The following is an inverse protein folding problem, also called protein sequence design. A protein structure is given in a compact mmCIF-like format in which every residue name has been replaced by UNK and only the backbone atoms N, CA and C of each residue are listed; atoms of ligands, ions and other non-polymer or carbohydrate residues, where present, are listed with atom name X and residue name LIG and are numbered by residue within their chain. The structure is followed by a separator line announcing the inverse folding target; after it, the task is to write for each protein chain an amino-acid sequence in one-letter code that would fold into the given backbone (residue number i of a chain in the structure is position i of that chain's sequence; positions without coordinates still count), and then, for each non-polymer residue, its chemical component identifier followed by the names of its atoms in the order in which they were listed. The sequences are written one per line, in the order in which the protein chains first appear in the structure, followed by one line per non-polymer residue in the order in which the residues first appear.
data_IF_089891044339
#
_entry.id   IF_089891044339
#
_cell.length_a   1.000
_cell.length_b   1.000
_cell.length_c   1.000
_cell.angle_alpha   90.00
_cell.angle_beta   90.00
_cell.angle_gamma   90.00
#
_symmetry.space_group_name_H-M   'P 1'
#
loop_
_entity.id
_entity.type
_entity.pdbx_description
1 polymer ?
#
# COMPACT_ATOMS: atom_id res chain seq x y z
N UNK A 1 -25.09 -5.61 34.36
CA UNK A 1 -23.34 -5.85 33.66
C UNK A 1 -23.24 -5.12 32.54
N UNK A 2 -22.36 -4.39 32.41
CA UNK A 2 -22.46 -3.60 30.84
C UNK A 2 -20.97 -4.10 30.33
N UNK A 3 -21.34 -4.85 28.95
CA UNK A 3 -20.65 -5.03 28.14
C UNK A 3 -19.47 -4.42 27.52
N UNK A 4 -18.61 -4.06 27.98
CA UNK A 4 -17.73 -3.39 27.31
C UNK A 4 -17.58 -4.29 25.84
N UNK A 5 -17.89 -3.35 24.88
CA UNK A 5 -17.00 -3.52 23.42
C UNK A 5 -16.26 -3.82 23.13
N UNK A 6 -15.24 -4.57 22.64
CA UNK A 6 -13.98 -4.62 22.28
C UNK A 6 -13.82 -3.73 21.47
N UNK A 7 -12.76 -2.53 21.96
CA UNK A 7 -12.11 -1.24 21.08
C UNK A 7 -12.05 -1.70 19.68
N UNK A 8 -12.42 -0.74 19.28
CA UNK A 8 -12.22 -1.45 17.44
C UNK A 8 -10.79 -1.12 17.04
N UNK A 9 -10.03 -2.04 16.40
CA UNK A 9 -8.71 -2.07 16.01
C UNK A 9 -7.86 -0.74 15.30
N UNK A 10 -9.13 -0.04 14.57
CA UNK A 10 -9.10 1.35 13.26
C UNK A 10 -8.73 2.46 14.59
N UNK A 11 -9.53 2.41 15.55
CA UNK A 11 -9.43 3.45 16.98
C UNK A 11 -7.98 3.15 17.92
N UNK A 12 -7.86 1.89 18.12
CA UNK A 12 -6.26 2.23 18.95
C UNK A 12 -5.55 2.26 18.32
N UNK A 13 -5.16 1.87 16.50
CA UNK A 13 -4.12 2.43 16.18
C UNK A 13 -4.21 4.04 15.55
N UNK A 14 -5.51 4.60 15.65
CA UNK A 14 -5.47 6.27 15.20
C UNK A 14 -5.53 6.88 16.95
N UNK A 15 -5.52 6.54 17.90
CA UNK A 15 -5.27 7.01 19.10
C UNK A 15 -4.04 6.56 19.98
N UNK A 16 -3.24 5.37 19.21
CA UNK A 16 -2.37 5.30 20.09
C UNK A 16 -1.21 6.27 20.14
N UNK A 17 -0.02 5.50 21.19
CA UNK A 17 1.50 6.53 21.59
C UNK A 17 1.58 6.77 20.10
N UNK A 18 2.72 7.47 20.60
CA UNK A 18 3.36 8.25 19.13
C UNK A 18 4.64 7.35 19.06
N UNK A 19 4.61 6.00 18.60
CA UNK A 19 5.77 5.11 19.18
C UNK A 19 5.61 4.18 17.62
N UNK A 20 6.98 3.67 17.31
CA UNK A 20 6.86 2.53 16.15
C UNK A 20 5.69 2.84 15.20
N UNK A 21 5.32 1.85 14.77
CA UNK A 21 4.02 1.61 13.65
C UNK A 21 3.42 3.15 13.67
N UNK A 22 2.91 3.23 14.77
CA UNK A 22 1.80 4.21 15.02
C UNK A 22 2.33 5.49 14.88
N UNK A 23 3.16 6.21 15.50
CA UNK A 23 4.34 7.07 14.63
C UNK A 23 4.27 7.42 13.78
N UNK A 24 5.10 6.69 13.23
CA UNK A 24 5.38 6.75 11.71
C UNK A 24 4.54 6.97 10.77
N UNK A 25 3.12 5.76 11.09
CA UNK A 25 1.85 6.16 10.38
C UNK A 25 1.43 7.41 10.23
N UNK A 26 1.06 8.56 11.63
CA UNK A 26 0.99 9.47 11.72
C UNK A 26 2.11 10.45 11.04
N UNK A 27 3.15 10.30 11.01
CA UNK A 27 3.86 11.36 9.88
C UNK A 27 3.54 11.28 8.79
N UNK A 28 3.32 10.32 8.17
CA UNK A 28 3.23 10.19 6.77
C UNK A 28 1.15 10.68 6.41
N UNK A 29 0.99 10.21 7.65
CA UNK A 29 -0.66 11.06 7.11
C UNK A 29 -0.30 12.39 6.84
N UNK A 30 0.41 13.22 7.16
CA UNK A 30 0.32 14.45 6.92
C UNK A 30 1.82 15.01 5.95
N UNK A 31 2.95 14.55 5.67
CA UNK A 31 3.89 14.39 5.13
C UNK A 31 3.96 13.80 3.66
N UNK A 32 2.62 12.40 3.26
CA UNK A 32 3.06 12.04 2.21
C UNK A 32 1.53 12.81 1.45
N UNK A 33 1.54 13.58 0.54
CA UNK A 33 0.42 13.99 -0.58
C UNK A 33 -0.68 13.30 -0.82
N UNK A 34 -0.36 11.64 -1.20
CA UNK A 34 -1.10 10.86 -1.13
C UNK A 34 -2.19 10.65 0.02
N UNK A 35 -1.69 10.55 1.03
CA UNK A 35 -2.34 10.44 2.31
C UNK A 35 -2.99 11.67 2.69
N UNK A 36 -2.32 12.69 3.19
CA UNK A 36 -2.96 13.84 3.68
C UNK A 36 -4.17 14.87 3.14
N UNK A 37 -5.20 14.94 4.22
CA UNK A 37 -6.56 15.07 4.29
C UNK A 37 -7.36 14.15 3.12
N UNK A 38 -6.51 12.85 3.00
CA UNK A 38 -7.17 11.61 1.97
C UNK A 38 -7.35 10.25 2.65
N UNK A 39 -7.36 10.21 4.03
CA UNK A 39 -7.26 9.27 4.96
C UNK A 39 -8.49 8.88 5.91
N UNK A 40 -9.19 8.23 6.32
CA UNK A 40 -10.24 8.01 7.41
C UNK A 40 -9.26 7.46 8.35
N UNK A 41 -9.46 8.09 9.09
CA UNK A 41 -8.70 7.90 10.55
C UNK A 41 -9.08 6.59 11.30
N UNK A 42 -10.61 6.59 11.54
CA UNK A 42 -11.44 5.99 12.65
C UNK A 42 -11.97 4.42 12.17
N UNK A 43 -12.55 4.45 10.71
CA UNK A 43 -12.89 3.25 10.33
C UNK A 43 -12.16 2.60 9.21
N UNK A 44 -12.83 0.93 9.20
CA UNK A 44 -11.78 -0.06 8.40
C UNK A 44 -12.29 0.56 6.71
N UNK A 45 -13.13 1.49 6.38
CA UNK A 45 -13.06 1.33 4.74
C UNK A 45 -13.16 3.03 4.89
N UNK A 46 -12.58 3.60 3.83
CA UNK A 46 -12.69 5.21 3.75
C UNK A 46 -14.23 5.17 2.96
N UNK A 47 -14.38 6.48 3.45
CA UNK A 47 -15.38 7.15 3.11
C UNK A 47 -15.26 7.99 1.39
N UNK A 48 -15.27 7.70 0.33
CA UNK A 48 -15.62 8.01 -1.14
C UNK A 48 -16.07 9.64 -0.87
N UNK A 49 -17.10 9.68 0.00
CA UNK A 49 -18.41 10.80 -0.18
C UNK A 49 -17.59 11.70 0.70
N UNK A 50 -16.33 11.50 1.27
CA UNK A 50 -15.71 12.54 2.56
C UNK A 50 -13.91 12.76 1.31
N UNK A 51 -13.91 12.00 0.51
CA UNK A 51 -12.97 12.00 -0.60
C UNK A 51 -11.82 11.51 0.17
N UNK A 52 -12.18 10.89 0.91
CA UNK A 52 -11.05 9.63 1.40
C UNK A 52 -10.91 8.84 0.84
N UNK A 53 -9.99 8.14 0.65
CA UNK A 53 -9.43 7.29 -0.31
C UNK A 53 -8.76 5.96 0.57
N UNK A 54 -7.82 5.96 1.78
CA UNK A 54 -7.35 5.15 2.64
C UNK A 54 -7.60 5.24 3.73
N UNK A 55 -7.43 3.94 4.85
CA UNK A 55 -7.82 4.24 6.19
C UNK A 55 -6.48 4.57 7.22
N UNK A 56 -6.27 4.55 8.47
CA UNK A 56 -5.03 4.67 8.76
C UNK A 56 -4.40 2.81 8.60
N UNK A 57 -5.09 2.09 9.16
CA UNK A 57 -5.13 0.74 9.08
C UNK A 57 -4.25 0.34 7.81
N UNK A 58 -4.69 0.89 6.50
CA UNK A 58 -3.84 0.80 4.98
C UNK A 58 -2.71 1.52 5.18
N UNK A 59 -2.09 2.25 5.75
CA UNK A 59 -0.62 3.03 5.81
C UNK A 59 0.01 2.65 6.62
N UNK A 60 -0.89 2.19 7.69
CA UNK A 60 0.26 1.41 9.14
C UNK A 60 0.46 -0.21 8.53
N UNK A 61 -0.17 -0.88 7.86
CA UNK A 61 0.50 -1.83 6.88
C UNK A 61 1.76 -1.81 6.23
N UNK A 62 1.32 -0.70 5.58
CA UNK A 62 2.48 -0.50 4.19
C UNK A 62 3.70 0.06 5.24
N UNK A 63 3.42 0.64 6.34
CA UNK A 63 4.57 1.08 7.29
C UNK A 63 5.50 -0.62 7.70
N UNK A 64 4.25 -0.59 8.45
CA UNK A 64 5.27 -2.79 8.86
C UNK A 64 6.09 -3.28 7.56
N UNK A 65 5.12 -3.63 6.45
CA UNK A 65 6.17 -4.02 5.44
C UNK A 65 6.85 -3.21 4.65
N UNK A 66 6.59 -2.53 4.86
CA UNK A 66 8.10 -1.46 4.12
C UNK A 66 9.24 -1.87 4.89
N UNK A 67 9.00 -1.97 6.55
CA UNK A 67 10.63 -2.15 7.37
C UNK A 67 10.54 -3.26 7.45
N UNK A 68 9.56 -4.63 7.67
CA UNK A 68 9.96 -5.74 8.40
C UNK A 68 9.38 -6.69 7.65
N UNK A 69 9.07 -6.22 6.51
CA UNK A 69 8.35 -7.45 5.60
C UNK A 69 7.17 -8.56 6.49
N UNK A 70 6.96 -8.08 7.76
CA UNK A 70 5.37 -8.62 8.42
C UNK A 70 4.42 -7.54 8.50
N UNK A 71 3.17 -7.57 7.80
CA UNK A 71 1.91 -6.78 8.37
C UNK A 71 1.29 -6.54 9.51
N UNK A 72 2.03 -6.90 10.49
CA UNK A 72 2.06 -7.10 11.75
C UNK A 72 2.68 -6.50 12.76
N UNK A 73 3.75 -6.35 12.30
CA UNK A 73 4.76 -5.68 13.23
C UNK A 73 4.60 -3.94 13.69
N UNK A 74 4.60 -4.11 14.80
CA UNK A 74 4.61 -2.74 15.49
C UNK A 74 5.99 -1.60 15.44
N UNK A 75 6.74 -2.51 15.04
CA UNK A 75 7.81 -1.53 14.79
C UNK A 75 9.02 -0.97 16.24
N UNK A 76 8.96 -1.24 17.22
CA UNK A 76 8.79 -1.11 18.87
C UNK A 76 10.59 -0.53 19.06
N UNK A 77 11.46 -0.67 18.32
CA UNK A 77 12.32 -0.28 18.47
C UNK A 77 13.12 0.71 17.21
N UNK A 78 12.25 0.91 16.41
CA UNK A 78 12.74 1.94 15.36
C UNK A 78 12.67 3.68 15.57
N UNK A 79 13.41 4.36 15.25
CA UNK A 79 13.54 5.52 15.41
C UNK A 79 12.47 6.05 14.65
N UNK A 80 11.22 6.61 14.81
CA UNK A 80 9.70 7.38 14.60
C UNK A 80 10.34 8.00 13.44
N UNK A 81 11.39 8.89 13.80
CA UNK A 81 11.32 10.29 12.94
C UNK A 81 12.56 10.24 11.73
N UNK A 82 13.37 9.28 11.56
CA UNK A 82 14.10 9.20 11.11
C UNK A 82 13.71 7.90 9.79
N UNK A 83 12.92 7.21 10.37
CA UNK A 83 12.12 6.30 9.04
C UNK A 83 11.03 7.10 8.77
N UNK A 84 10.28 7.89 9.59
CA UNK A 84 9.56 9.05 9.06
C UNK A 84 9.91 9.39 7.99
N UNK A 85 11.24 10.48 7.71
CA UNK A 85 11.61 10.94 6.91
C UNK A 85 12.00 9.86 5.54
N UNK A 86 12.55 8.80 5.80
CA UNK A 86 13.17 7.95 4.91
C UNK A 86 11.78 7.87 4.03
N UNK A 87 10.72 6.70 4.69
CA UNK A 87 9.32 6.18 4.12
C UNK A 87 8.52 7.38 3.58
N UNK A 88 8.58 8.99 3.70
CA UNK A 88 7.63 9.83 3.04
C UNK A 88 8.72 10.20 2.09
N UNK A 89 9.61 10.38 1.88
CA UNK A 89 10.74 10.35 0.70
C UNK A 89 10.35 10.31 -0.02
N UNK A 90 10.62 8.40 -0.23
CA UNK A 90 10.54 7.32 -1.12
C UNK A 90 8.87 7.35 -1.82
N UNK A 91 7.85 7.75 -0.52
CA UNK A 91 6.46 7.97 -1.14
C UNK A 91 6.04 8.81 -1.85
N UNK A 92 6.46 10.08 -1.41
CA UNK A 92 6.20 10.89 -2.07
C UNK A 92 6.87 10.58 -3.61
N UNK A 93 8.38 10.53 -3.65
CA UNK A 93 8.62 10.09 -5.07
C UNK A 93 7.78 9.49 -5.90
N UNK A 94 7.89 8.29 -5.17
CA UNK A 94 6.71 7.65 -5.96
C UNK A 94 5.66 8.07 -6.94
N UNK A 95 4.82 8.20 -5.73
CA UNK A 95 3.18 9.01 -5.97
C UNK A 95 3.24 9.93 -6.90
N UNK A 96 4.50 10.65 -6.82
CA UNK A 96 5.36 11.90 -8.10
C UNK A 96 4.63 11.83 -9.54
N UNK A 97 5.97 10.42 -9.44
CA UNK A 97 6.65 9.91 -10.98
C UNK A 97 5.12 9.20 -11.48
N UNK A 98 4.15 7.94 -10.60
CA UNK A 98 3.63 7.14 -10.89
C UNK A 98 2.30 7.54 -11.41
N UNK A 99 2.05 7.68 -12.99
CA UNK A 99 1.10 8.09 -13.79
C UNK A 99 -0.06 7.85 -13.17
N UNK A 100 -0.93 7.00 -12.72
CA UNK A 100 -2.10 6.66 -11.91
C UNK A 100 -2.48 7.26 -10.98
N UNK A 101 -1.42 7.63 -9.90
CA UNK A 101 -1.59 8.52 -8.75
C UNK A 101 -1.10 10.11 -8.74
N UNK A 102 -0.95 10.65 -9.68
CA UNK A 102 0.26 11.28 -9.87
C UNK A 102 -0.96 12.51 -9.53
N UNK A 103 -2.24 12.63 -10.82
CA UNK A 103 -3.53 13.42 -10.51
C UNK A 103 -3.71 13.74 -9.11
N UNK A 104 -4.01 12.85 -8.58
CA UNK A 104 -4.54 12.51 -7.03
C UNK A 104 -3.72 13.25 -6.18
N UNK A 105 -2.22 13.03 -6.34
CA UNK A 105 -1.06 13.12 -4.88
C UNK A 105 -0.58 14.98 -5.22
N UNK A 106 -0.76 15.76 -6.24
CA UNK A 106 -0.80 16.50 -6.53
C UNK A 106 -1.95 17.46 -6.65
N UNK A 107 -3.12 17.04 -6.27
CA UNK A 107 -4.41 17.97 -5.87
C UNK A 107 -5.24 17.80 -4.32
N UNK A 108 -5.36 19.21 -3.91
CA UNK A 108 -6.03 19.16 -2.66
C UNK A 108 -7.24 18.73 -2.47
N UNK A 109 -7.55 17.79 -1.68
CA UNK A 109 -8.88 17.41 -1.57
C UNK A 109 -10.42 18.04 -1.98
N UNK A 110 -10.20 19.18 -1.90
CA UNK A 110 -11.63 20.08 -1.99
C UNK A 110 -11.56 20.47 -3.89
N UNK A 111 -10.04 19.90 -4.51
CA UNK A 111 -10.54 19.97 -6.00
C UNK A 111 -10.37 18.08 -6.58
N UNK A 112 -10.69 17.24 -5.65
CA UNK A 112 -10.77 16.25 -6.32
C UNK A 112 -12.63 15.56 -6.45
N UNK A 113 -12.77 14.98 -7.02
CA UNK A 113 -14.11 14.55 -7.54
C UNK A 113 -14.73 12.78 -6.68
N UNK A 114 -15.65 12.84 -6.52
CA UNK A 114 -16.27 11.60 -5.78
C UNK A 114 -15.94 10.67 -6.77
N UNK A 115 -16.49 11.25 -8.10
CA UNK A 115 -15.79 9.67 -9.47
C UNK A 115 -14.62 9.94 -9.94
N UNK A 116 -13.73 10.77 -9.55
CA UNK A 116 -11.96 10.32 -10.15
C UNK A 116 -11.83 9.52 -8.89
N UNK A 117 -11.78 9.63 -8.16
CA UNK A 117 -11.77 8.33 -6.45
C UNK A 117 -12.11 7.45 -6.83
N UNK A 118 -13.39 7.24 -7.07
CA UNK A 118 -14.07 6.09 -7.80
C UNK A 118 -13.51 5.11 -8.94
N UNK A 119 -13.02 5.82 -9.72
CA UNK A 119 -12.07 5.82 -11.22
C UNK A 119 -10.63 4.97 -10.52
N UNK A 120 -10.33 5.48 -9.48
CA UNK A 120 -8.90 5.17 -9.45
C UNK A 120 -9.08 4.26 -8.44
N UNK A 121 -10.07 4.03 -7.44
CA UNK A 121 -10.30 2.69 -6.32
C UNK A 121 -10.62 1.74 -7.66
N UNK A 122 -11.35 1.79 -8.53
CA UNK A 122 -11.60 0.84 -9.42
C UNK A 122 -10.88 0.05 -10.72
N UNK A 123 -9.71 1.15 -10.91
CA UNK A 123 -9.05 1.17 -12.23
C UNK A 123 -7.70 0.98 -11.69
N UNK A 124 -7.35 1.18 -10.64
CA UNK A 124 -6.14 1.15 -10.07
C UNK A 124 -5.96 0.19 -8.95
N UNK A 125 -4.64 -0.33 -8.84
CA UNK A 125 -4.54 -1.14 -7.30
C UNK A 125 -4.24 -0.53 -6.16
N UNK A 126 -3.22 -0.22 -6.84
CA UNK A 126 -3.14 1.34 -5.35
C UNK A 126 -4.21 2.23 -4.94
N UNK A 127 -5.13 2.07 -5.28
CA UNK A 127 -6.44 2.35 -4.79
C UNK A 127 -6.99 1.91 -3.69
N UNK A 128 -6.72 0.71 -3.25
CA UNK A 128 -6.97 -0.04 -2.35
C UNK A 128 -5.79 -1.26 -1.16
N UNK A 129 -6.54 -1.41 -0.43
CA UNK A 129 -5.66 -2.03 0.89
C UNK A 129 -4.56 -2.88 0.02
N UNK A 130 -4.59 -3.97 -0.72
CA UNK A 130 -3.74 -4.75 -1.38
C UNK A 130 -3.03 -4.24 -2.36
N UNK A 131 -3.04 -3.03 -3.14
CA UNK A 131 -2.00 -2.15 -3.68
C UNK A 131 -0.71 -1.45 -2.64
N UNK A 132 -1.57 -1.08 -1.65
CA UNK A 132 -0.36 -0.26 -0.53
C UNK A 132 0.58 -1.68 -0.21
N UNK A 133 -0.26 -2.72 0.58
CA UNK A 133 0.54 -3.76 1.01
C UNK A 133 1.64 -4.02 -0.04
N UNK A 134 1.27 -4.68 -1.39
CA UNK A 134 2.17 -4.98 -2.73
C UNK A 134 3.19 -4.15 -2.60
N UNK A 135 3.15 -2.58 -2.18
CA UNK A 135 4.17 -1.88 -2.59
C UNK A 135 5.36 -1.62 -1.09
N UNK A 136 4.62 -1.77 -0.20
CA UNK A 136 5.19 -2.61 0.89
C UNK A 136 5.87 -3.06 0.95
N UNK A 137 5.94 -4.33 0.91
CA UNK A 137 6.55 -5.43 -0.31
C UNK A 137 7.95 -5.21 -1.10
N UNK A 138 7.38 -4.18 -1.64
CA UNK A 138 8.54 -4.23 -2.94
C UNK A 138 9.55 -2.84 -1.93
N UNK A 139 8.65 -1.85 -1.26
CA UNK A 139 9.80 -1.13 -0.73
C UNK A 139 10.46 -1.97 0.29
N UNK A 140 10.16 -2.70 1.68
CA UNK A 140 11.33 -3.76 1.70
C UNK A 140 12.30 -4.00 1.03
N UNK A 141 12.29 -4.64 -0.04
CA UNK A 141 13.49 -4.71 -1.03
C UNK A 141 14.38 -3.91 -1.69
N UNK A 142 14.14 -2.84 -0.97
CA UNK A 142 14.92 -1.47 -1.47
C UNK A 142 14.93 -0.83 -1.00
N UNK A 143 14.88 -0.85 0.44
CA UNK A 143 15.53 -0.64 1.64
C UNK A 143 16.35 -0.40 2.16
N UNK A 144 17.43 0.58 2.42
CA UNK A 144 19.03 0.35 2.98
C UNK A 144 18.97 0.72 4.32
N UNK A 145 18.69 -0.51 5.36
CA UNK A 145 19.25 -0.35 6.86
C UNK A 145 20.92 0.13 7.28
N UNK A 146 21.02 -0.07 6.64
CA UNK A 146 22.67 0.78 7.34
C UNK A 146 22.46 2.41 7.10
N UNK A 147 21.85 2.82 5.94
CA UNK A 147 21.67 4.15 5.84
C UNK A 147 20.25 4.74 5.90
N UNK A 148 19.11 4.13 6.28
CA UNK A 148 17.83 4.36 6.84
C UNK A 148 17.18 5.34 5.39
N UNK A 149 17.45 4.96 4.01
CA UNK A 149 16.77 4.96 3.03
C UNK A 149 16.24 4.06 2.55
N UNK A 150 15.47 5.08 1.07
CA UNK A 150 14.88 4.20 0.22
C UNK A 150 15.99 4.19 -1.62
N UNK A 151 16.32 3.12 -1.83
CA UNK A 151 16.54 3.37 -3.06
C UNK A 151 16.22 3.85 -4.21
N UNK A 152 16.39 5.36 -4.67
CA UNK A 152 15.41 6.87 -5.44
C UNK A 152 15.31 5.60 -6.84
N UNK A 153 16.43 5.28 -7.60
CA UNK A 153 16.30 4.63 -8.76
C UNK A 153 15.78 2.92 -8.65
N UNK A 154 15.69 2.01 -8.07
CA UNK A 154 14.08 1.33 -7.95
C UNK A 154 12.97 2.13 -7.42
N UNK A 155 12.62 2.93 -6.74
CA UNK A 155 11.37 3.67 -6.75
C UNK A 155 10.77 4.50 -8.01
N UNK A 156 12.24 4.53 -8.67
CA UNK A 156 11.43 5.06 -10.17
C UNK A 156 10.92 4.05 -11.33
N UNK A 157 11.36 2.45 -10.61
CA UNK A 157 11.32 1.70 -11.58
C UNK A 157 9.95 1.13 -11.11
N UNK A 158 9.36 0.70 -9.83
CA UNK A 158 8.54 0.80 -9.09
C UNK A 158 7.25 1.82 -9.85
N UNK A 159 7.69 3.16 -9.70
CA UNK A 159 6.55 3.57 -10.42
C UNK A 159 6.45 4.14 -11.77
N UNK A 160 7.09 3.20 -12.32
CA UNK A 160 6.78 3.33 -13.82
C UNK A 160 6.16 2.00 -14.19
N UNK A 161 5.74 1.24 -13.20
CA UNK A 161 5.21 -0.29 -13.42
C UNK A 161 3.73 0.21 -13.66
N UNK A 162 3.03 -0.55 -14.52
CA UNK A 162 1.08 -0.07 -14.42
C UNK A 162 0.53 -0.63 -13.69
N UNK A 163 0.55 -0.03 -13.06
CA UNK A 163 -0.30 -0.65 -11.56
C UNK A 163 -2.09 -0.69 -11.85
N UNK A 164 -2.76 -0.37 -13.02
CA UNK A 164 -3.60 -0.74 -13.26
C UNK A 164 -4.09 -2.11 -13.40
N UNK A 165 -5.84 -1.78 -13.09
CA UNK A 165 -6.34 -3.65 -12.97
C UNK A 165 -6.22 -4.01 -14.15
N UNK A 166 -6.34 -3.46 -15.26
CA UNK A 166 -6.02 -4.26 -16.45
C UNK A 166 -4.88 -4.50 -16.64
N UNK A 167 -3.48 -4.35 -16.73
CA UNK A 167 -2.28 -4.80 -16.17
C UNK A 167 -2.06 -6.39 -16.39
N UNK A 168 -1.12 -7.03 -17.40
CA UNK A 168 -0.68 -8.26 -17.26
C UNK A 168 0.17 -8.69 -15.77
N UNK A 169 0.56 -7.35 -15.08
CA UNK A 169 1.27 -8.13 -13.84
C UNK A 169 0.29 -8.06 -12.76
N UNK A 170 -0.95 -7.92 -12.76
CA UNK A 170 -1.83 -8.56 -11.77
C UNK A 170 -3.36 -9.39 -12.03
N UNK A 171 -3.25 -9.38 -13.97
CA UNK A 171 -3.40 -10.54 -13.97
C UNK A 171 -4.24 -12.33 -13.59
N UNK A 172 -4.12 -13.12 -13.10
CA UNK A 172 -4.41 -14.68 -12.62
C UNK A 172 -3.82 -14.18 -11.22
N UNK A 173 -3.33 -13.54 -10.76
CA UNK A 173 -3.16 -13.26 -8.57
C UNK A 173 -4.06 -12.15 -8.24
N UNK A 174 -3.79 -11.00 -8.13
CA UNK A 174 -4.74 -9.72 -7.55
C UNK A 174 -6.24 -9.70 -8.09
N UNK A 175 -6.06 -10.13 -9.74
CA UNK A 175 -7.10 -9.17 -10.38
C UNK A 175 -7.33 -10.56 -11.06
N UNK A 176 -9.17 -11.32 -10.89
CA UNK A 176 -9.46 -12.75 -11.16
C UNK A 176 -10.81 -11.92 -11.79
N UNK A 177 -11.22 -12.78 -13.59
CA UNK A 177 -12.02 -13.34 -13.84
C UNK A 177 -12.64 -14.02 -12.20
N UNK A 178 -14.32 -12.93 -12.29
CA UNK A 178 -15.11 -13.46 -11.46
C UNK A 178 -16.69 -14.37 -12.28
N UNK A 179 -16.76 -15.72 -12.12
CA UNK A 179 -17.48 -16.38 -13.04
C UNK A 179 -18.91 -15.91 -12.54
N UNK A 180 -19.26 -15.13 -11.59
CA UNK A 180 -20.07 -14.47 -11.24
C UNK A 180 -20.73 -13.29 -10.79
N UNK A 181 -19.96 -11.96 -11.60
CA UNK A 181 -19.51 -10.56 -11.23
C UNK A 181 -21.00 -9.99 -10.64
N UNK A 182 -20.86 -9.47 -9.33
CA UNK A 182 -22.38 -8.66 -9.00
C UNK A 182 -22.10 -7.65 -9.94
N UNK A 183 -21.37 -7.02 -10.49
CA UNK A 183 -21.68 -6.59 -11.64
C UNK A 183 -21.32 -6.60 -12.91
N UNK A 184 -21.67 -6.44 -13.74
CA UNK A 184 -21.50 -7.40 -15.11
C UNK A 184 -20.50 -6.53 -16.03
N UNK A 185 -20.43 -5.28 -16.13
CA UNK A 185 -19.72 -4.03 -16.45
C UNK A 185 -18.17 -4.56 -15.81
N UNK A 186 -17.79 -5.03 -14.93
CA UNK A 186 -16.33 -5.45 -14.02
C UNK A 186 -16.63 -6.85 -13.47
N UNK A 187 -16.36 -7.47 -14.85
CA UNK A 187 -15.65 -8.88 -14.74
C UNK A 187 -14.93 -9.64 -13.84
N UNK A 188 -14.45 -9.05 -13.36
CA UNK A 188 -13.29 -8.91 -12.03
C UNK A 188 -13.35 -9.05 -10.94
N UNK A 189 -12.61 -9.63 -9.79
CA UNK A 189 -12.52 -9.53 -8.55
C UNK A 189 -11.08 -9.52 -8.48
N UNK A 190 -11.09 -8.51 -7.42
CA UNK A 190 -9.96 -8.58 -6.60
C UNK A 190 -9.60 -9.33 -5.47
N UNK A 191 -8.73 -10.17 -5.62
CA UNK A 191 -8.16 -11.04 -4.46
C UNK A 191 -6.75 -10.39 -3.43
N UNK A 192 -7.43 -10.38 -2.36
CA UNK A 192 -6.16 -9.68 -1.03
C UNK A 192 -5.68 -10.99 -0.54
N UNK A 193 -5.15 -11.94 -0.61
CA UNK A 193 -5.39 -13.21 0.03
C UNK A 193 -3.19 -13.37 -0.07
N UNK A 194 -2.71 -13.53 1.05
CA UNK A 194 -1.59 -13.48 1.25
C UNK A 194 -0.77 -14.45 0.09
N UNK A 195 -0.87 -15.34 -0.48
CA UNK A 195 -0.55 -15.83 -1.27
C UNK A 195 -0.59 -15.41 -2.90
N UNK A 196 -1.94 -14.55 -3.08
CA UNK A 196 -1.79 -13.25 -4.00
C UNK A 196 -1.04 -12.35 -4.12
N UNK A 197 -0.74 -11.78 -3.29
CA UNK A 197 -0.09 -10.77 -2.90
C UNK A 197 1.96 -10.97 -2.80
N UNK A 198 2.05 -12.27 -2.50
CA UNK A 198 3.22 -12.59 -2.67
C UNK A 198 3.80 -13.02 -4.01
N UNK A 199 2.47 -13.69 -4.77
CA UNK A 199 2.76 -14.00 -5.97
C UNK A 199 3.03 -12.57 -6.89
N UNK A 200 2.06 -12.27 -6.25
CA UNK A 200 2.35 -10.33 -7.54
C UNK A 200 3.39 -9.61 -7.17
N UNK A 201 4.24 -9.61 -5.63
CA UNK A 201 5.34 -9.03 -5.44
C UNK A 201 6.44 -9.72 -6.64
N UNK A 202 6.74 -11.31 -6.37
CA UNK A 202 7.29 -12.31 -6.92
C UNK A 202 7.42 -11.63 -8.72
N UNK A 203 6.00 -11.73 -8.90
CA UNK A 203 5.76 -11.05 -10.62
C UNK A 203 6.78 -9.60 -10.76
N UNK A 204 6.48 -8.39 -9.82
CA UNK A 204 6.95 -7.42 -9.91
C UNK A 204 8.31 -7.44 -9.83
N UNK A 205 9.33 -8.61 -8.89
CA UNK A 205 10.73 -8.74 -8.57
C UNK A 205 10.98 -9.22 -9.99
N UNK A 206 10.23 -10.41 -10.85
CA UNK A 206 10.66 -10.83 -12.17
C UNK A 206 10.70 -9.98 -13.05
N UNK A 207 9.86 -9.01 -13.32
CA UNK A 207 9.73 -8.36 -14.57
C UNK A 207 10.98 -7.53 -14.10
N UNK A 208 11.31 -6.51 -13.06
CA UNK A 208 12.46 -6.06 -12.65
C UNK A 208 13.47 -6.17 -12.82
N UNK A 209 13.85 -7.65 -12.71
CA UNK A 209 15.13 -8.68 -13.03
C UNK A 209 15.77 -8.54 -10.99
N UNK A 210 14.67 -8.31 -10.34
CA UNK A 210 15.32 -8.67 -8.94
C UNK A 210 15.63 -9.41 -8.19
N UNK A 211 14.79 -10.71 -8.70
CA UNK A 211 15.06 -12.20 -8.71
C UNK A 211 16.32 -12.54 -8.85
N UNK A 212 17.11 -12.66 -7.91
CA UNK A 212 18.43 -13.44 -8.03
C UNK A 212 18.28 -14.89 -8.62
N UNK A 213 18.92 -14.83 -10.03
CA UNK A 213 18.66 -16.37 -10.94
C UNK A 213 19.37 -17.63 -9.70
N UNK A 214 18.53 -17.80 -8.51
CA UNK A 214 19.32 -19.00 -8.18
C UNK A 214 19.77 -20.15 -9.18
N UNK A 215 21.08 -20.39 -9.22
CA UNK A 215 21.60 -21.55 -9.90
C UNK A 215 20.74 -22.57 -8.29
N UNK A 216 20.25 -23.51 -8.97
CA UNK A 216 19.83 -25.27 -8.64
C UNK A 216 19.43 -24.49 -6.84
N UNK A 217 17.84 -25.08 -6.91
CA UNK A 217 17.17 -25.76 -6.48
C UNK A 217 15.83 -25.97 -6.37
N UNK A 218 14.77 -26.38 -8.13
CA UNK A 218 13.51 -25.96 -7.68
C UNK A 218 13.29 -27.92 -7.37
N UNK A 219 13.14 -28.07 -6.20
CA UNK A 219 12.69 -29.47 -6.07
C UNK A 219 11.94 -29.25 -4.70
N UNK A 220 10.83 -28.25 -4.00
CA UNK A 220 9.96 -29.53 -3.05
C UNK A 220 8.88 -28.28 -3.25
N UNK A 221 7.84 -28.08 -3.57
CA UNK A 221 6.59 -28.36 -3.31
C UNK A 221 5.52 -29.37 -3.96
N UNK A 222 5.67 -30.78 -3.31
CA UNK A 222 4.73 -31.69 -3.34
C UNK A 222 3.81 -31.67 -1.68
#
# INVERSE_FOLDING_TARGET
MAQTRPLDKSLLLSFGEFEGRVGITKNLLHQVSMFADKTEAIKDHPSLKKKLIYTFNYVAKLVSLAFDNDINSDLTEINVEESSEALFKGLNQFFSECSQTKAIAENSTDKLTVDQLTQFQTSCILGRSVGLEILGYLLHDIYDENNNSFDSAKISLLAGLDWATGSDLWSGNIVRIDPNPKKPANPYRISATMNMVKLAVYNVKNRLGWVEKSTSSMLDFQ
#
